data_IF_169815425298
#
_entry.id   IF_169815425298
#
_cell.length_a   1.000
_cell.length_b   1.000
_cell.length_c   1.000
_cell.angle_alpha   90.00
_cell.angle_beta   90.00
_cell.angle_gamma   90.00
#
_symmetry.space_group_name_H-M   'P 1'
#
loop_
_entity.id
_entity.type
_entity.pdbx_description
1 polymer ?
#
# COMPACT_ATOMS: atom_id res chain seq x y z
N UNK A 1 36.52 -49.01 4.24
CA UNK A 1 36.42 -47.40 5.64
C UNK A 1 36.28 -46.38 4.78
N UNK A 2 37.85 -45.86 4.47
CA UNK A 2 38.09 -44.08 3.63
C UNK A 2 36.46 -43.76 2.90
N UNK A 3 35.89 -44.63 1.99
CA UNK A 3 34.69 -44.17 1.19
C UNK A 3 33.80 -43.94 2.24
N UNK A 4 33.50 -44.65 3.05
CA UNK A 4 31.97 -44.36 4.10
C UNK A 4 32.44 -43.43 4.97
N UNK A 5 33.25 -42.68 5.41
CA UNK A 5 33.35 -41.46 6.40
C UNK A 5 33.33 -40.37 5.04
N UNK A 6 33.78 -40.19 3.78
CA UNK A 6 33.50 -39.32 2.92
C UNK A 6 32.36 -39.25 2.45
N UNK A 7 31.72 -40.60 1.94
CA UNK A 7 29.97 -40.31 1.87
C UNK A 7 29.17 -39.47 3.35
N UNK A 8 29.61 -40.01 4.88
CA UNK A 8 28.64 -39.57 5.94
C UNK A 8 29.27 -37.86 5.93
N UNK A 9 30.48 -37.44 5.37
CA UNK A 9 30.70 -35.71 5.55
C UNK A 9 29.75 -35.06 4.37
N UNK A 10 30.00 -35.63 3.49
CA UNK A 10 28.93 -35.00 2.63
C UNK A 10 27.81 -34.84 2.94
N UNK A 11 27.06 -36.00 3.62
CA UNK A 11 25.81 -36.09 4.11
C UNK A 11 25.82 -34.64 4.92
N UNK A 12 26.89 -35.00 5.83
CA UNK A 12 26.73 -34.01 6.95
C UNK A 12 27.01 -32.58 6.86
N UNK A 13 27.91 -32.23 5.81
CA UNK A 13 27.93 -30.86 4.98
C UNK A 13 26.48 -30.67 4.66
N UNK A 14 26.11 -31.48 3.90
CA UNK A 14 24.14 -31.15 2.61
C UNK A 14 23.16 -30.91 4.12
N UNK A 15 23.74 -30.94 4.82
CA UNK A 15 22.61 -31.14 6.43
C UNK A 15 22.94 -29.89 6.96
N UNK A 16 23.53 -29.18 7.21
CA UNK A 16 23.97 -27.61 7.23
C UNK A 16 23.83 -26.75 6.65
N UNK A 17 23.49 -27.61 5.40
CA UNK A 17 23.19 -26.31 4.29
C UNK A 17 21.80 -26.00 4.35
N UNK A 18 21.15 -26.36 4.89
CA UNK A 18 19.32 -26.31 5.07
C UNK A 18 19.02 -26.04 6.08
N UNK A 19 19.37 -24.24 6.27
CA UNK A 19 18.83 -23.73 7.06
C UNK A 19 17.31 -23.69 7.60
N UNK A 20 17.16 -24.50 8.81
CA UNK A 20 15.70 -24.26 9.30
C UNK A 20 15.12 -22.97 9.47
N UNK A 21 14.15 -23.12 8.16
CA UNK A 21 13.37 -22.02 8.07
C UNK A 21 12.18 -22.40 8.63
N UNK A 22 12.25 -22.25 10.19
CA UNK A 22 11.30 -22.33 11.18
C UNK A 22 9.69 -21.06 10.40
N UNK A 23 9.23 -22.26 9.45
CA UNK A 23 7.73 -21.46 9.05
C UNK A 23 6.93 -21.25 10.52
N UNK A 24 6.90 -19.46 10.63
CA UNK A 24 6.44 -18.85 11.64
C UNK A 24 5.09 -18.48 10.86
N UNK A 25 4.04 -18.90 11.87
CA UNK A 25 2.80 -18.83 11.06
C UNK A 25 2.63 -16.88 11.23
N UNK A 26 1.83 -16.60 10.30
CA UNK A 26 1.47 -14.62 10.53
C UNK A 26 0.80 -14.22 11.92
N UNK A 27 0.11 -15.61 12.79
CA UNK A 27 -0.83 -15.42 13.69
C UNK A 27 -0.09 -15.04 14.62
N UNK A 28 1.38 -16.12 15.16
CA UNK A 28 1.99 -16.18 16.18
C UNK A 28 2.95 -15.13 15.77
N UNK A 29 3.21 -14.24 15.01
CA UNK A 29 3.84 -13.32 15.10
C UNK A 29 3.10 -11.58 15.49
N UNK A 30 1.80 -11.85 15.21
CA UNK A 30 0.62 -10.73 15.28
C UNK A 30 0.00 -11.00 16.69
N UNK A 31 -0.17 -12.11 17.44
CA UNK A 31 -0.93 -12.16 18.35
C UNK A 31 -0.40 -11.42 19.99
N UNK A 32 -1.00 -11.35 20.57
CA UNK A 32 -0.99 -10.67 21.97
C UNK A 32 -0.32 -12.11 22.62
N UNK A 33 0.71 -11.32 23.19
CA UNK A 33 1.89 -12.28 24.17
C UNK A 33 1.24 -13.03 25.52
N UNK A 34 1.48 -14.34 25.46
CA UNK A 34 1.25 -14.76 26.59
C UNK A 34 -0.52 -15.12 26.98
N UNK A 35 -1.15 -14.38 26.04
CA UNK A 35 -2.93 -14.39 26.08
C UNK A 35 -3.76 -15.50 25.81
N UNK A 36 -3.81 -16.55 26.42
CA UNK A 36 -4.90 -17.33 25.78
C UNK A 36 -6.46 -16.98 25.26
N UNK A 37 -6.96 -17.98 24.61
CA UNK A 37 -8.17 -17.51 24.10
C UNK A 37 -9.28 -17.51 25.24
N UNK A 38 -9.03 -18.44 26.42
CA UNK A 38 -9.94 -18.73 27.49
C UNK A 38 -9.94 -17.80 28.62
N UNK A 39 -9.23 -17.21 28.87
CA UNK A 39 -8.64 -15.64 29.40
C UNK A 39 -9.28 -14.08 28.14
N UNK A 40 -9.21 -14.75 27.10
CA UNK A 40 -9.83 -13.09 26.67
C UNK A 40 -11.55 -13.31 26.63
N UNK A 41 -11.65 -14.91 26.70
CA UNK A 41 -13.32 -15.44 26.89
C UNK A 41 -13.55 -15.32 28.17
N UNK A 42 -12.98 -15.09 29.51
CA UNK A 42 -13.27 -14.86 31.03
C UNK A 42 -13.88 -13.59 31.32
N UNK A 43 -12.82 -12.38 30.49
CA UNK A 43 -13.41 -11.34 30.75
C UNK A 43 -14.88 -11.08 30.12
N UNK A 44 -15.83 -10.23 30.95
CA UNK A 44 -17.06 -9.32 30.58
C UNK A 44 -16.49 -8.47 28.68
N UNK A 45 -17.02 -8.73 28.82
CA UNK A 45 -17.49 -7.67 27.26
C UNK A 45 -16.89 -6.34 27.86
N UNK A 46 -15.43 -6.09 27.64
CA UNK A 46 -14.97 -4.91 27.74
C UNK A 46 -15.58 -3.72 27.19
N UNK A 47 -15.87 -2.74 28.03
CA UNK A 47 -16.41 -1.43 27.88
C UNK A 47 -15.73 -0.74 26.86
N UNK A 48 -15.88 -1.03 25.64
CA UNK A 48 -15.29 0.24 24.91
C UNK A 48 -15.14 1.77 25.27
N UNK A 49 -14.03 2.10 25.46
CA UNK A 49 -13.43 3.12 25.94
C UNK A 49 -14.01 4.31 24.80
N UNK A 50 -14.42 5.33 24.69
CA UNK A 50 -15.19 6.14 23.76
C UNK A 50 -15.12 7.88 24.00
N UNK A 51 -14.64 8.53 22.99
CA UNK A 51 -14.48 9.69 23.00
C UNK A 51 -15.79 10.57 22.43
N UNK A 52 -16.16 11.56 22.90
CA UNK A 52 -16.40 12.92 21.56
C UNK A 52 -15.30 12.78 20.88
N UNK A 53 -15.32 12.78 19.45
CA UNK A 53 -14.50 13.50 18.26
C UNK A 53 -14.88 15.34 18.62
N UNK A 54 -13.73 15.94 17.95
CA UNK A 54 -14.02 17.50 18.01
C UNK A 54 -14.68 17.61 16.50
N UNK A 55 -15.26 18.47 16.67
CA UNK A 55 -16.85 18.70 16.08
C UNK A 55 -15.74 19.88 14.72
N UNK A 56 -15.80 19.65 13.52
CA UNK A 56 -15.48 20.42 12.58
C UNK A 56 -15.78 22.11 12.39
N UNK A 57 -15.10 22.78 13.03
CA UNK A 57 -15.66 23.99 13.49
C UNK A 57 -15.60 25.05 12.70
N UNK A 58 -16.05 26.54 12.99
CA UNK A 58 -15.95 27.66 12.04
C UNK A 58 -14.47 27.88 12.39
N UNK A 59 -13.59 27.71 13.45
CA UNK A 59 -12.36 27.73 13.68
C UNK A 59 -11.40 26.37 13.24
N UNK A 60 -10.60 26.46 12.34
CA UNK A 60 -10.11 25.69 11.57
C UNK A 60 -9.14 24.82 12.65
N UNK A 61 -9.41 23.86 13.38
CA UNK A 61 -8.76 23.19 14.14
C UNK A 61 -7.90 21.87 13.25
N UNK A 62 -7.03 22.56 12.69
CA UNK A 62 -6.47 21.70 11.63
C UNK A 62 -5.36 20.67 12.30
N UNK A 63 -5.03 20.77 13.39
CA UNK A 63 -3.91 20.00 14.16
C UNK A 63 -4.30 18.48 13.88
N UNK A 64 -3.15 17.79 13.52
CA UNK A 64 -3.59 16.11 13.93
C UNK A 64 -4.05 15.78 15.42
N UNK A 65 -4.26 15.01 15.49
CA UNK A 65 -4.81 13.60 17.06
C UNK A 65 -3.31 13.52 17.72
N UNK A 66 -3.24 14.15 18.38
CA UNK A 66 -2.33 13.72 19.54
C UNK A 66 -1.92 12.89 19.86
N UNK A 67 -0.89 12.36 19.73
CA UNK A 67 -0.33 10.46 19.86
C UNK A 67 0.09 10.42 21.25
N UNK A 68 -0.64 9.58 22.00
CA UNK A 68 -0.32 9.06 23.39
C UNK A 68 0.58 8.22 23.70
N UNK A 69 1.91 8.80 23.28
CA UNK A 69 3.39 7.95 23.52
C UNK A 69 3.44 7.02 24.57
N UNK A 70 2.43 6.62 25.37
CA UNK A 70 3.19 5.99 26.58
C UNK A 70 2.82 4.65 26.21
N UNK A 71 3.09 3.67 24.63
CA UNK A 71 3.55 2.63 24.56
C UNK A 71 4.48 2.51 23.89
N UNK A 72 5.62 2.98 23.74
CA UNK A 72 6.83 1.95 23.31
C UNK A 72 7.19 1.13 23.73
N UNK A 73 6.80 -0.14 23.83
CA UNK A 73 7.43 -1.13 24.18
C UNK A 73 8.70 -1.79 22.49
N UNK A 74 9.83 -1.48 22.91
CA UNK A 74 11.16 -2.29 21.90
C UNK A 74 10.68 -3.58 21.43
N UNK A 75 10.35 -3.65 19.98
CA UNK A 75 9.65 -4.95 19.22
C UNK A 75 10.96 -5.55 19.34
N UNK A 76 10.79 -7.31 20.09
CA UNK A 76 11.25 -7.81 19.43
C UNK A 76 11.03 -8.29 18.16
N UNK A 77 12.16 -8.92 17.09
CA UNK A 77 11.58 -9.89 16.43
C UNK A 77 10.78 -8.97 14.88
N UNK A 78 11.48 -7.62 15.10
CA UNK A 78 11.05 -6.53 13.66
C UNK A 78 11.09 -6.84 12.02
N UNK A 79 12.18 -6.83 11.93
CA UNK A 79 12.71 -7.53 10.81
C UNK A 79 11.94 -8.67 10.03
N UNK A 80 11.47 -10.05 11.05
CA UNK A 80 10.55 -11.21 10.52
C UNK A 80 9.28 -11.04 10.63
N UNK A 81 8.79 -9.91 11.58
CA UNK A 81 7.42 -9.32 11.37
C UNK A 81 7.40 -8.11 9.79
N UNK A 82 7.99 -7.89 9.86
CA UNK A 82 8.16 -6.95 8.39
C UNK A 82 8.26 -7.52 6.96
N UNK A 83 8.62 -8.45 6.86
CA UNK A 83 8.83 -9.58 6.06
C UNK A 83 7.23 -10.64 5.58
N UNK A 84 7.25 -10.87 6.65
CA UNK A 84 5.92 -11.66 6.70
C UNK A 84 4.63 -10.89 6.45
N UNK A 85 4.88 -9.48 6.86
CA UNK A 85 3.78 -8.47 6.57
C UNK A 85 3.94 -7.96 5.27
N UNK A 86 5.05 -7.62 4.80
CA UNK A 86 5.05 -7.60 3.38
C UNK A 86 4.71 -8.34 2.48
N UNK A 87 4.88 -9.62 2.60
CA UNK A 87 3.86 -10.40 1.80
C UNK A 87 2.68 -10.61 1.59
N UNK A 88 1.86 -10.98 2.90
CA UNK A 88 0.28 -10.42 3.81
C UNK A 88 -0.20 -9.05 2.44
N UNK A 89 0.29 -7.96 3.06
CA UNK A 89 0.35 -7.02 2.00
C UNK A 89 0.50 -7.26 0.39
N UNK A 90 1.06 -7.76 0.00
CA UNK A 90 1.60 -7.75 -1.27
C UNK A 90 0.58 -8.46 -1.91
N UNK A 91 0.49 -9.93 -1.18
CA UNK A 91 -0.60 -10.97 -1.98
C UNK A 91 -1.94 -10.48 -1.98
N UNK A 92 -2.36 -9.62 -0.77
CA UNK A 92 -3.75 -9.35 -0.96
C UNK A 92 -3.86 -7.55 -1.94
N UNK A 93 -3.09 -7.22 -1.98
CA UNK A 93 -2.46 -5.47 -2.73
C UNK A 93 -2.86 -5.99 -4.45
N UNK A 94 -2.10 -7.03 -4.62
CA UNK A 94 -2.40 -7.67 -6.16
C UNK A 94 -3.12 -8.22 -6.71
N UNK A 95 -3.81 -9.24 -5.59
CA UNK A 95 -5.57 -9.74 -5.95
C UNK A 95 -6.47 -8.31 -5.77
N UNK A 96 -6.28 -7.44 -5.24
CA UNK A 96 -6.97 -6.19 -5.44
C UNK A 96 -6.95 -5.65 -6.45
N UNK A 97 -5.73 -5.17 -7.00
CA UNK A 97 -5.27 -4.13 -8.28
C UNK A 97 -5.76 -5.11 -9.59
N UNK A 98 -5.85 -6.21 -8.91
CA UNK A 98 -6.47 -7.38 -10.46
C UNK A 98 -8.13 -6.93 -10.48
N UNK A 99 -8.63 -6.91 -9.77
CA UNK A 99 -9.75 -7.02 -9.59
C UNK A 99 -10.25 -5.15 -10.61
N UNK A 100 -9.26 -3.92 -9.71
CA UNK A 100 -9.55 -3.01 -9.98
C UNK A 100 -9.35 -2.77 -11.64
N UNK A 101 -8.05 -3.52 -12.18
CA UNK A 101 -7.79 -2.98 -13.40
C UNK A 101 -8.47 -3.93 -14.54
N UNK A 102 -9.09 -4.15 -14.35
CA UNK A 102 -9.77 -5.61 -14.60
C UNK A 102 -11.38 -4.58 -15.22
N UNK A 103 -12.01 -3.51 -14.12
CA UNK A 103 -13.06 -2.83 -13.92
C UNK A 103 -12.60 -1.83 -14.95
N UNK A 104 -11.28 -1.00 -15.00
CA UNK A 104 -9.93 0.36 -15.20
C UNK A 104 -9.43 0.16 -16.71
N UNK A 105 -10.23 -0.79 -17.57
CA UNK A 105 -8.87 -1.59 -18.49
C UNK A 105 -8.07 -0.13 -19.21
N UNK A 106 -8.88 0.83 -20.11
CA UNK A 106 -8.63 2.11 -20.71
C UNK A 106 -8.43 3.34 -19.53
N UNK A 107 -7.89 3.07 -18.62
CA UNK A 107 -7.75 4.17 -17.11
C UNK A 107 -6.28 4.31 -17.20
N UNK A 108 -5.57 5.24 -16.64
CA UNK A 108 -4.33 4.98 -15.74
C UNK A 108 -4.69 4.20 -14.71
N UNK A 109 -4.20 3.67 -13.63
CA UNK A 109 -4.75 3.78 -12.08
C UNK A 109 -3.16 3.91 -11.68
N UNK A 110 -3.53 3.57 -10.35
CA UNK A 110 -2.46 4.08 -9.05
C UNK A 110 -3.01 3.16 -7.65
N UNK A 111 -2.44 2.09 -7.68
CA UNK A 111 -2.96 1.55 -6.23
C UNK A 111 -1.74 1.71 -5.37
N UNK A 112 -2.15 1.60 -3.87
CA UNK A 112 -1.17 1.18 -2.65
C UNK A 112 -1.55 -0.01 -1.76
N UNK A 113 -0.67 -0.82 -1.95
CA UNK A 113 -0.67 -2.02 -1.22
C UNK A 113 -0.87 -2.07 0.14
N UNK A 114 -0.12 -1.08 0.45
CA UNK A 114 0.35 -0.68 2.20
C UNK A 114 -0.65 0.41 2.61
N UNK A 115 -1.06 0.72 1.52
CA UNK A 115 -2.19 1.64 2.28
C UNK A 115 -3.59 1.34 2.67
N UNK A 116 -4.27 0.69 2.01
CA UNK A 116 -5.28 -0.41 1.47
C UNK A 116 -5.01 -1.56 2.77
N UNK A 117 -4.39 -1.99 2.75
CA UNK A 117 -3.43 -2.89 4.30
C UNK A 117 -4.04 -2.46 5.24
N UNK A 118 -3.38 -1.19 5.42
CA UNK A 118 -3.22 -0.56 6.98
C UNK A 118 -5.11 0.03 7.12
N UNK A 119 -5.79 0.65 5.92
CA UNK A 119 -6.75 0.98 6.06
C UNK A 119 -7.84 -0.03 6.54
N UNK A 120 -7.99 -1.40 5.59
CA UNK A 120 -8.28 -2.59 6.22
C UNK A 120 -8.19 -2.95 7.64
N UNK A 121 -6.96 -2.79 8.29
CA UNK A 121 -6.39 -3.19 10.33
C UNK A 121 -7.13 -2.00 10.47
N UNK A 122 -7.15 -0.94 10.40
CA UNK A 122 -7.27 0.08 11.10
C UNK A 122 -9.15 -0.27 11.39
N UNK A 123 -10.33 -0.73 10.20
CA UNK A 123 -11.46 -0.97 10.23
C UNK A 123 -11.63 -2.34 10.82
N UNK A 124 -10.49 -3.34 11.30
CA UNK A 124 -10.81 -4.18 11.69
C UNK A 124 -10.74 -4.12 13.13
N UNK A 125 -9.74 -3.21 13.91
CA UNK A 125 -9.96 -2.50 15.37
C UNK A 125 -11.47 -2.28 15.94
N UNK A 126 -11.79 -1.46 14.82
CA UNK A 126 -13.19 -0.89 15.19
C UNK A 126 -14.50 -2.34 14.99
N UNK A 127 -13.93 -3.65 14.60
CA UNK A 127 -15.45 -4.58 13.65
C UNK A 127 -14.98 -5.44 14.93
N UNK A 128 -16.75 -5.94 15.35
CA UNK A 128 -17.06 -6.99 16.21
C UNK A 128 -17.12 -8.60 15.97
N UNK A 129 -17.27 -9.57 16.60
CA UNK A 129 -16.37 -10.66 16.47
C UNK A 129 -16.91 -11.38 14.99
N UNK A 130 -18.25 -10.89 14.94
CA UNK A 130 -18.82 -11.14 13.14
C UNK A 130 -17.88 -10.91 12.17
N UNK A 131 -17.63 -9.87 12.54
CA UNK A 131 -17.08 -8.54 11.13
C UNK A 131 -15.30 -8.73 11.23
N UNK A 132 -15.20 -8.91 12.42
CA UNK A 132 -13.86 -9.15 12.96
C UNK A 132 -12.97 -10.36 12.17
N UNK A 133 -13.82 -11.50 12.02
CA UNK A 133 -13.19 -12.83 11.61
C UNK A 133 -12.71 -12.99 10.09
N UNK A 134 -14.13 -12.23 9.40
CA UNK A 134 -13.65 -12.02 7.72
C UNK A 134 -12.48 -11.03 7.30
N UNK A 135 -12.22 -10.37 8.24
CA UNK A 135 -11.02 -9.36 7.91
C UNK A 135 -10.29 -9.72 8.26
N UNK A 136 -9.60 -10.91 9.11
CA UNK A 136 -8.70 -11.78 9.69
C UNK A 136 -8.13 -12.39 8.13
N UNK A 137 -8.97 -13.31 8.48
CA UNK A 137 -9.29 -14.54 6.66
C UNK A 137 -8.98 -13.20 5.26
N UNK A 138 -9.33 -11.99 5.57
CA UNK A 138 -9.19 -11.30 4.65
C UNK A 138 -7.59 -10.88 3.89
N UNK A 139 -7.03 -10.43 5.50
CA UNK A 139 -5.52 -10.33 5.46
C UNK A 139 -4.44 -11.21 5.57
N UNK A 140 -4.90 -12.24 5.67
CA UNK A 140 -3.99 -13.86 6.29
C UNK A 140 -3.34 -13.57 7.25
N UNK A 141 -3.83 -13.04 8.54
CA UNK A 141 -3.57 -12.87 9.81
C UNK A 141 -4.79 -14.00 10.46
N UNK A 142 -5.41 -14.68 9.97
CA UNK A 142 -5.84 -15.82 10.94
C UNK A 142 -5.37 -17.18 11.12
N UNK A 143 -5.61 -17.77 12.20
CA UNK A 143 -5.60 -19.05 12.46
C UNK A 143 -6.45 -20.10 12.31
N UNK A 144 -5.61 -20.92 11.38
CA UNK A 144 -6.56 -21.79 10.73
C UNK A 144 -7.92 -22.62 11.73
N UNK A 145 -8.00 -22.46 12.83
CA UNK A 145 -8.42 -23.18 14.06
C UNK A 145 -9.90 -21.89 14.34
N UNK A 146 -9.23 -20.84 14.16
CA UNK A 146 -9.81 -19.70 14.86
C UNK A 146 -11.31 -20.06 15.09
N UNK A 147 -11.74 -19.70 16.39
CA UNK A 147 -13.01 -19.47 17.04
C UNK A 147 -13.27 -18.01 16.79
N UNK A 148 -14.35 -17.66 16.87
CA UNK A 148 -15.16 -16.28 16.68
C UNK A 148 -14.75 -15.73 17.94
N UNK A 149 -14.44 -16.23 19.47
CA UNK A 149 -14.50 -16.21 20.26
C UNK A 149 -13.15 -15.41 20.83
N UNK A 150 -12.25 -16.26 19.86
CA UNK A 150 -10.84 -15.93 19.84
C UNK A 150 -9.89 -14.62 18.67
N UNK A 151 -11.04 -14.04 18.39
CA UNK A 151 -10.73 -13.28 16.82
C UNK A 151 -9.94 -12.60 17.90
N UNK A 152 -9.93 -11.86 18.90
CA UNK A 152 -9.60 -10.09 19.39
C UNK A 152 -7.64 -10.65 19.97
N UNK A 153 -7.77 -12.10 20.39
CA UNK A 153 -5.75 -12.41 20.22
C UNK A 153 -4.87 -11.84 19.12
N UNK A 154 -5.53 -11.14 17.69
CA UNK A 154 -4.55 -10.64 16.55
C UNK A 154 -4.14 -9.40 17.28
N UNK A 155 -3.59 -8.74 17.81
CA UNK A 155 -3.21 -7.38 17.70
C UNK A 155 -3.05 -6.53 16.41
N UNK A 156 -3.85 -6.11 16.27
CA UNK A 156 -4.35 -4.60 15.36
C UNK A 156 -2.99 -3.97 15.06
N UNK A 157 -2.56 -3.30 16.09
CA UNK A 157 -1.60 -1.98 16.80
C UNK A 157 -0.38 -2.64 16.26
N UNK A 158 -0.19 -3.71 16.76
CA UNK A 158 0.65 -4.60 16.06
C UNK A 158 1.48 -4.46 14.81
N UNK A 159 0.25 -4.80 14.00
CA UNK A 159 0.05 -4.91 12.29
C UNK A 159 0.16 -3.16 12.29
N UNK A 160 -0.16 -2.27 12.70
CA UNK A 160 -0.37 -1.09 12.04
C UNK A 160 1.32 -0.48 12.26
N UNK A 161 1.63 -0.71 13.40
CA UNK A 161 3.05 -0.50 13.74
C UNK A 161 4.40 -0.90 12.80
N UNK A 162 4.22 -2.03 12.42
CA UNK A 162 4.82 -2.92 11.58
C UNK A 162 4.65 -2.21 9.96
N UNK A 163 3.81 -1.72 9.47
CA UNK A 163 3.51 -1.11 8.76
C UNK A 163 4.01 0.06 8.44
N UNK A 164 3.90 1.10 9.67
CA UNK A 164 4.52 2.18 9.75
C UNK A 164 6.12 2.19 9.79
N UNK A 165 6.83 1.36 10.33
CA UNK A 165 8.00 0.96 10.56
C UNK A 165 8.55 0.57 9.14
N UNK A 166 7.67 0.04 7.84
CA UNK A 166 8.14 -0.31 6.85
C UNK A 166 7.84 1.09 6.01
N UNK A 167 7.05 1.88 6.19
CA UNK A 167 7.09 3.18 5.35
C UNK A 167 7.96 4.34 6.06
N UNK A 168 8.02 4.33 6.77
CA UNK A 168 9.18 4.94 7.76
C UNK A 168 10.81 4.35 7.62
N UNK A 169 11.45 3.40 6.52
CA UNK A 169 12.67 2.99 6.18
C UNK A 169 12.68 3.82 4.59
N UNK A 170 11.59 4.58 4.16
CA UNK A 170 11.82 5.08 3.46
C UNK A 170 11.82 7.28 3.63
N UNK A 171 12.05 7.65 4.90
CA UNK A 171 11.98 8.89 5.19
C UNK A 171 13.85 8.64 4.97
N UNK A 172 13.96 9.71 3.77
CA UNK A 172 15.37 10.38 3.99
C UNK A 172 15.14 11.41 3.30
N UNK A 173 16.37 12.13 3.14
CA UNK A 173 16.03 13.83 2.66
C UNK A 173 16.05 13.94 1.46
N UNK A 174 15.54 12.83 1.30
CA UNK A 174 15.01 13.21 -0.59
C UNK A 174 13.98 12.45 -1.13
N UNK A 175 13.48 11.11 -0.55
CA UNK A 175 12.01 10.91 -0.76
C UNK A 175 11.21 10.83 0.11
N UNK A 176 10.17 11.69 -0.20
CA UNK A 176 8.92 11.86 1.27
C UNK A 176 7.97 10.30 0.41
N UNK A 177 7.24 9.63 1.86
CA UNK A 177 6.19 9.29 1.95
C UNK A 177 5.34 9.33 2.86
N UNK A 178 4.33 10.12 2.69
CA UNK A 178 3.54 10.76 3.85
C UNK A 178 2.21 10.08 3.52
N UNK A 179 1.71 9.69 4.63
CA UNK A 179 0.41 8.82 4.97
C UNK A 179 -0.02 9.78 5.99
N UNK A 180 -1.46 10.08 5.44
CA UNK A 180 -2.86 11.09 6.18
C UNK A 180 -4.29 9.74 6.78
N UNK A 181 -4.62 9.98 7.66
CA UNK A 181 -5.83 9.44 7.97
C UNK A 181 -6.86 10.22 8.32
N UNK A 182 -7.97 10.01 7.80
CA UNK A 182 -9.40 10.87 8.23
C UNK A 182 -10.35 10.40 8.88
N UNK A 183 -10.96 10.15 9.76
CA UNK A 183 -12.21 9.98 10.51
C UNK A 183 -13.40 10.47 10.62
N UNK A 184 -14.70 10.71 9.59
CA UNK A 184 -15.36 11.62 10.32
C UNK A 184 -17.22 11.00 10.54
N UNK A 185 -17.25 11.23 11.46
CA UNK A 185 -18.45 10.48 12.27
C UNK A 185 -19.38 11.81 13.06
N UNK A 186 -20.74 11.27 13.13
CA UNK A 186 -22.08 11.86 12.98
C UNK A 186 -21.98 12.52 14.28
N UNK A 187 -22.16 13.73 14.74
CA UNK A 187 -22.31 14.60 15.97
C UNK A 187 -22.80 14.12 17.54
N UNK A 188 -23.94 12.91 17.05
CA UNK A 188 -24.75 11.78 18.29
C UNK A 188 -23.60 10.74 18.28
N UNK A 189 -22.82 10.16 17.77
CA UNK A 189 -22.07 9.33 18.12
C UNK A 189 -20.90 9.52 18.78
N UNK A 190 -20.00 8.39 19.30
CA UNK A 190 -19.26 8.53 19.94
C UNK A 190 -17.94 7.33 19.42
N UNK A 191 -16.64 7.41 19.45
CA UNK A 191 -15.93 7.14 19.13
C UNK A 191 -14.68 6.43 19.83
N UNK A 192 -14.11 4.85 19.76
CA UNK A 192 -13.45 4.05 20.80
C UNK A 192 -11.96 4.86 19.95
N UNK A 193 -11.51 5.22 21.49
CA UNK A 193 -10.03 5.75 21.39
C UNK A 193 -8.95 4.64 20.91
N UNK A 194 -9.46 3.23 21.04
CA UNK A 194 -8.69 2.22 20.54
C UNK A 194 -8.34 2.64 18.96
N UNK A 195 -9.54 2.48 18.41
CA UNK A 195 -9.74 2.45 17.21
C UNK A 195 -9.10 4.17 16.37
N UNK A 196 -9.23 5.45 16.99
CA UNK A 196 -8.12 6.30 16.84
C UNK A 196 -6.94 5.90 17.26
N UNK A 197 -6.44 5.08 18.09
CA UNK A 197 -4.83 4.79 18.35
C UNK A 197 -4.55 4.42 17.26
N UNK A 198 -5.24 3.48 16.22
CA UNK A 198 -5.02 2.87 15.31
C UNK A 198 -4.22 3.21 14.01
N UNK A 199 -5.17 4.41 14.42
CA UNK A 199 -5.60 5.76 12.86
C UNK A 199 -4.21 6.28 12.86
N UNK A 200 -3.45 6.35 13.86
CA UNK A 200 -2.37 7.16 14.66
C UNK A 200 -0.80 5.94 14.16
N UNK A 201 -1.71 4.92 14.82
CA UNK A 201 -0.54 4.07 15.05
C UNK A 201 0.06 3.86 13.20
N UNK A 202 -1.00 4.16 12.46
CA UNK A 202 -0.78 3.73 10.70
C UNK A 202 0.28 4.90 10.23
N UNK A 203 -0.63 6.29 10.55
CA UNK A 203 -0.21 7.33 9.74
C UNK A 203 0.98 8.45 10.57
N UNK A 204 1.26 9.01 9.28
CA UNK A 204 2.37 10.20 9.82
C UNK A 204 1.37 11.06 10.84
N UNK A 205 0.15 11.54 10.30
CA UNK A 205 -1.16 12.49 11.08
C UNK A 205 -2.13 12.00 10.74
N UNK A 206 -3.44 11.84 11.69
CA UNK A 206 -4.52 11.43 12.26
C UNK A 206 -5.40 12.23 12.43
N UNK A 207 -6.66 12.51 11.66
CA UNK A 207 -7.78 13.27 12.01
C UNK A 207 -8.97 12.98 12.12
N UNK A 208 -9.61 12.89 13.61
CA UNK A 208 -10.69 12.39 13.59
C UNK A 208 -11.96 13.88 13.96
N UNK A 209 -12.83 13.52 13.56
CA UNK A 209 -13.88 15.08 13.92
C UNK A 209 -15.23 14.70 13.42
N UNK A 210 -15.98 15.10 13.98
CA UNK A 210 -17.52 15.18 13.78
C UNK A 210 -18.17 15.92 13.19
N UNK A 211 -19.00 15.34 12.50
CA UNK A 211 -19.67 16.12 11.89
C UNK A 211 -21.54 15.77 11.43
N UNK A 212 -22.36 17.08 11.31
CA UNK A 212 -23.17 17.03 11.28
C UNK A 212 -24.03 16.61 10.09
N UNK A 213 -24.22 15.36 9.58
CA UNK A 213 -24.68 14.82 8.44
C UNK A 213 -26.05 14.90 7.88
N UNK A 214 -26.97 15.76 8.79
CA UNK A 214 -28.27 16.29 8.75
C UNK A 214 -28.37 16.77 7.34
N UNK A 215 -27.31 17.89 7.79
CA UNK A 215 -27.29 18.47 6.33
C UNK A 215 -26.28 18.33 5.35
N UNK A 216 -26.28 16.94 4.07
CA UNK A 216 -25.12 16.35 3.67
C UNK A 216 -24.44 17.58 2.87
N UNK A 217 -25.56 18.71 2.08
CA UNK A 217 -24.30 18.88 1.11
C UNK A 217 -23.11 19.67 1.66
N UNK A 218 -23.85 20.37 3.10
CA UNK A 218 -22.79 21.36 3.86
C UNK A 218 -22.06 20.38 4.43
N UNK A 219 -22.26 19.13 4.79
CA UNK A 219 -21.43 18.53 5.28
C UNK A 219 -20.38 17.81 4.77
N UNK A 220 -20.22 17.58 3.26
CA UNK A 220 -19.87 16.84 2.00
C UNK A 220 -18.51 18.49 1.85
N UNK A 221 -19.13 19.93 1.79
CA UNK A 221 -18.04 21.01 1.73
C UNK A 221 -16.89 20.59 2.55
N UNK A 222 -18.00 20.62 3.96
CA UNK A 222 -16.86 21.01 5.51
C UNK A 222 -15.87 19.75 5.51
N UNK A 223 -16.45 18.61 4.71
CA UNK A 223 -15.71 17.67 4.80
C UNK A 223 -14.69 17.73 3.74
N UNK A 224 -14.52 17.98 2.91
CA UNK A 224 -13.66 17.71 1.44
C UNK A 224 -12.77 19.39 2.06
N UNK A 225 -13.35 20.76 2.68
CA UNK A 225 -12.39 21.31 2.86
C UNK A 225 -10.90 21.37 3.74
N UNK A 226 -11.94 20.51 4.77
CA UNK A 226 -10.78 20.03 5.99
C UNK A 226 -9.93 18.99 5.30
N UNK A 227 -10.36 17.96 4.83
CA UNK A 227 -8.93 17.03 4.14
C UNK A 227 -8.11 18.30 3.10
N UNK A 228 -8.41 19.01 2.45
CA UNK A 228 -7.87 19.98 1.30
C UNK A 228 -6.56 20.74 2.33
N UNK A 229 -7.19 21.21 3.32
CA UNK A 229 -6.52 22.44 4.55
C UNK A 229 -5.42 21.14 5.25
N UNK A 230 -5.86 19.93 5.67
CA UNK A 230 -5.15 19.13 6.04
C UNK A 230 -3.86 18.25 5.48
N UNK A 231 -4.10 18.06 3.94
CA UNK A 231 -3.39 17.94 2.84
C UNK A 231 -2.41 18.94 2.15
N UNK A 232 -2.35 20.04 2.69
CA UNK A 232 -1.25 20.86 2.04
C UNK A 232 -2.16 21.47 0.79
N UNK A 233 -3.19 21.28 0.54
CA UNK A 233 -3.81 21.50 -0.50
C UNK A 233 -3.68 20.25 -2.16
N UNK A 234 -3.07 18.89 -1.42
CA UNK A 234 -2.81 18.30 -2.57
C UNK A 234 -4.17 17.28 -3.12
N UNK A 235 -5.55 17.48 -1.26
CA UNK A 235 -6.34 16.70 -1.69
C UNK A 235 -7.24 17.81 -1.94
N UNK A 236 -7.82 17.49 -3.22
CA UNK A 236 -8.96 18.78 -3.17
C UNK A 236 -10.56 18.08 -2.73
N UNK A 237 -10.39 17.01 -3.38
CA UNK A 237 -11.74 16.13 -3.01
C UNK A 237 -11.68 14.63 -3.21
N UNK A 238 -12.50 14.74 -2.11
CA UNK A 238 -12.23 12.92 -1.71
C UNK A 238 -14.17 12.20 -1.95
N UNK A 239 -14.34 12.98 -0.74
CA UNK A 239 -16.33 12.73 -0.39
C UNK A 239 -17.23 13.16 -1.36
N UNK A 240 -18.35 12.58 -2.22
CA UNK A 240 -18.99 13.14 -2.94
C UNK A 240 -20.40 12.29 -2.81
N UNK A 241 -21.91 12.87 -2.97
CA UNK A 241 -23.16 12.28 -2.73
C UNK A 241 -23.15 11.63 -1.37
N UNK A 242 -23.05 12.85 -0.02
CA UNK A 242 -22.98 12.23 0.80
C UNK A 242 -24.68 11.95 1.83
N UNK A 243 -25.08 11.26 2.39
CA UNK A 243 -26.51 10.89 2.60
C UNK A 243 -26.79 11.82 3.78
N UNK A 244 -28.04 12.33 4.53
CA UNK A 244 -28.53 12.83 5.70
C UNK A 244 -28.51 11.36 6.98
N UNK A 245 -27.91 10.21 6.42
CA UNK A 245 -27.88 9.39 7.15
C UNK A 245 -26.85 8.89 7.58
N UNK A 246 -25.74 9.27 6.75
CA UNK A 246 -24.23 8.83 7.37
C UNK A 246 -24.14 9.14 8.71
N UNK A 247 -23.52 7.42 8.97
CA UNK A 247 -22.90 7.26 10.19
C UNK A 247 -21.32 7.76 10.59
N UNK A 248 -20.45 7.02 9.39
CA UNK A 248 -18.89 7.09 9.26
C UNK A 248 -18.44 6.84 7.85
N UNK A 249 -17.58 8.18 7.71
CA UNK A 249 -16.78 8.34 6.85
C UNK A 249 -14.97 7.79 7.32
N UNK A 250 -14.24 7.36 6.28
CA UNK A 250 -12.75 7.17 7.01
C UNK A 250 -11.91 7.21 5.62
N UNK A 251 -10.99 7.83 5.16
CA UNK A 251 -10.31 7.94 4.32
C UNK A 251 -8.88 7.82 4.36
N UNK A 252 -8.13 7.17 4.06
CA UNK A 252 -6.65 7.54 4.32
C UNK A 252 -5.99 7.70 2.50
N UNK A 253 -4.63 8.59 2.74
CA UNK A 253 -3.82 8.81 1.45
C UNK A 253 -2.62 8.18 2.15
N UNK A 254 -1.82 8.19 0.78
CA UNK A 254 -0.36 8.40 0.89
C UNK A 254 0.11 9.03 -0.67
N UNK A 255 1.17 9.70 -0.01
CA UNK A 255 1.71 10.67 -1.07
C UNK A 255 2.81 10.05 -1.35
N UNK A 256 3.98 10.10 -2.08
CA UNK A 256 5.23 9.14 -2.75
C UNK A 256 5.61 10.43 -3.89
N UNK A 257 6.60 11.20 -2.92
CA UNK A 257 7.65 12.04 -4.09
C UNK A 257 9.03 11.29 -4.09
N UNK A 258 9.21 10.83 -4.88
CA UNK A 258 10.04 9.82 -5.58
C UNK A 258 11.86 10.85 -6.11
N UNK A 259 12.83 10.80 -6.06
CA UNK A 259 13.66 10.94 -6.49
C UNK A 259 14.52 9.97 -6.91
N UNK A 260 14.97 10.15 -8.22
CA UNK A 260 16.18 9.54 -8.97
C UNK A 260 17.34 8.91 -7.64
N UNK A 261 17.69 7.61 -7.47
CA UNK A 261 19.15 7.72 -7.19
C UNK A 261 20.33 8.57 -8.18
N UNK A 262 20.39 8.41 -9.61
CA UNK A 262 21.01 8.82 -10.26
C UNK A 262 20.14 9.84 -10.87
N UNK A 263 20.20 11.33 -11.41
CA UNK A 263 19.22 11.86 -11.84
C UNK A 263 19.34 11.74 -13.50
N UNK A 264 18.07 11.78 -14.17
CA UNK A 264 18.01 12.09 -15.41
C UNK A 264 18.59 13.51 -15.68
N UNK A 265 19.00 13.77 -17.10
CA UNK A 265 19.35 15.06 -17.29
C UNK A 265 18.48 16.04 -18.28
N UNK A 266 17.75 17.59 -17.80
CA UNK A 266 16.75 17.95 -18.07
C UNK A 266 17.16 17.96 -19.70
N UNK A 267 18.38 18.42 -20.25
CA UNK A 267 18.90 18.73 -21.26
C UNK A 267 18.52 17.45 -22.23
N UNK A 268 18.52 16.42 -21.86
CA UNK A 268 17.97 15.19 -22.99
C UNK A 268 16.56 14.34 -22.76
N UNK A 269 15.90 15.33 -21.92
CA UNK A 269 14.67 15.28 -21.94
C UNK A 269 14.01 16.45 -23.19
N UNK A 270 13.33 15.29 -24.41
CA UNK A 270 12.79 15.76 -25.37
C UNK A 270 11.39 14.82 -25.55
N UNK A 271 10.70 16.24 -26.94
CA UNK A 271 9.15 15.75 -26.82
C UNK A 271 9.28 14.33 -27.56
N UNK A 272 8.68 13.02 -27.28
CA UNK A 272 8.29 11.94 -28.89
C UNK A 272 7.11 11.69 -28.58
N UNK A 273 7.14 10.58 -29.41
CA UNK A 273 5.60 10.41 -29.72
C UNK A 273 5.54 8.60 -28.44
N UNK A 274 3.68 9.07 -28.16
CA UNK A 274 3.52 7.65 -26.72
C UNK A 274 2.20 6.90 -27.73
N UNK A 275 2.49 5.78 -27.35
CA UNK A 275 1.92 5.48 -28.72
C UNK A 275 0.38 5.03 -27.66
N UNK A 276 -0.61 5.26 -27.20
CA UNK A 276 -1.70 4.94 -26.30
C UNK A 276 -2.56 3.66 -26.40
N UNK A 277 -2.82 3.34 -27.70
CA UNK A 277 -3.26 1.82 -28.20
C UNK A 277 -3.07 2.61 -29.91
N UNK A 278 -3.76 1.35 -30.81
CA UNK A 278 -3.61 1.32 -32.11
C UNK A 278 -4.01 2.74 -33.13
N UNK A 279 -4.83 3.49 -32.09
CA UNK A 279 -5.36 4.34 -32.88
C UNK A 279 -5.15 6.14 -32.37
N UNK A 280 -4.18 5.97 -31.43
CA UNK A 280 -4.42 6.84 -30.16
C UNK A 280 -2.56 7.19 -30.21
N UNK A 281 -2.01 8.20 -30.58
CA UNK A 281 -0.24 8.53 -30.28
C UNK A 281 -0.51 10.00 -29.64
N UNK A 282 0.23 10.02 -28.51
CA UNK A 282 0.49 11.51 -27.89
C UNK A 282 1.90 11.89 -28.12
N UNK A 283 2.22 12.69 -27.84
CA UNK A 283 3.61 13.87 -27.59
C UNK A 283 3.96 14.23 -26.21
N UNK A 284 4.85 13.88 -25.99
CA UNK A 284 5.01 14.13 -24.48
C UNK A 284 6.50 13.80 -23.93
N UNK A 285 7.05 14.37 -23.31
CA UNK A 285 8.49 14.52 -22.48
C UNK A 285 8.75 13.08 -22.09
N UNK A 286 10.13 12.64 -22.60
CA UNK A 286 10.50 11.54 -22.12
C UNK A 286 11.99 11.88 -21.24
N UNK A 287 12.18 11.92 -20.84
CA UNK A 287 13.32 11.74 -19.96
C UNK A 287 14.64 10.76 -20.28
N UNK A 288 15.72 11.06 -20.89
CA UNK A 288 16.26 9.78 -21.01
C UNK A 288 17.71 10.26 -20.63
N UNK A 289 18.59 8.73 -19.80
CA UNK A 289 19.56 8.63 -19.59
C UNK A 289 20.39 7.15 -19.90
N UNK A 290 21.27 7.33 -20.58
CA UNK A 290 22.50 6.55 -20.55
C UNK A 290 23.40 6.11 -19.21
N UNK A 291 23.09 4.62 -18.75
CA UNK A 291 23.91 4.44 -17.38
C UNK A 291 24.01 2.69 -17.53
N UNK A 292 24.48 2.40 -16.68
CA UNK A 292 24.32 0.64 -16.05
C UNK A 292 22.90 0.66 -15.65
N UNK A 293 22.15 -0.38 -15.52
CA UNK A 293 20.82 -0.88 -15.06
C UNK A 293 21.12 -1.99 -15.11
N UNK A 294 19.74 -2.57 -14.01
CA UNK A 294 19.78 -4.10 -13.96
C UNK A 294 18.59 -4.14 -14.22
N UNK A 295 18.30 -5.32 -15.55
CA UNK A 295 16.77 -5.58 -16.41
C UNK A 295 17.01 -6.94 -16.57
N UNK A 296 15.82 -7.24 -17.39
CA UNK A 296 15.38 -8.57 -17.66
C UNK A 296 14.35 -8.36 -18.90
N UNK A 297 14.54 -9.75 -19.98
CA UNK A 297 14.08 -9.45 -20.89
C UNK A 297 13.03 -11.10 -20.73
N UNK A 298 11.93 -10.86 -20.29
CA UNK A 298 10.63 -11.74 -19.94
C UNK A 298 10.19 -12.58 -21.32
N UNK A 299 11.03 -12.96 -21.75
CA UNK A 299 10.61 -13.89 -23.53
C UNK A 299 9.12 -14.86 -22.99
N UNK A 300 8.79 -14.88 -21.84
CA UNK A 300 7.41 -16.07 -21.31
C UNK A 300 6.24 -15.04 -21.47
N UNK A 301 6.76 -14.24 -20.66
CA UNK A 301 5.51 -12.99 -20.35
C UNK A 301 5.43 -12.07 -21.02
N UNK A 302 6.44 -11.84 -22.49
CA UNK A 302 6.73 -11.22 -23.83
C UNK A 302 6.96 -9.81 -22.88
N UNK A 303 7.66 -9.41 -21.76
CA UNK A 303 7.98 -7.82 -21.32
C UNK A 303 9.24 -7.65 -21.24
N UNK A 304 9.91 -6.56 -20.78
CA UNK A 304 11.31 -5.84 -20.51
C UNK A 304 10.75 -5.45 -19.01
N UNK A 305 11.82 -6.03 -17.92
CA UNK A 305 11.60 -5.37 -16.50
C UNK A 305 13.07 -4.52 -16.43
N UNK A 306 12.94 -3.26 -15.79
CA UNK A 306 13.96 -2.82 -15.67
C UNK A 306 13.95 -2.03 -14.22
N UNK A 307 14.86 -2.53 -13.63
CA UNK A 307 14.66 -1.80 -11.81
C UNK A 307 15.32 -0.11 -11.87
N UNK A 308 15.00 0.45 -11.31
CA UNK A 308 15.79 2.17 -11.47
C UNK A 308 15.51 2.29 -9.90
N UNK A 309 16.62 2.68 -9.21
CA UNK A 309 17.17 3.29 -7.77
C UNK A 309 16.31 4.21 -7.84
N UNK A 310 15.93 4.31 -6.71
CA UNK A 310 15.16 5.70 -6.29
C UNK A 310 15.89 6.03 -5.43
N UNK A 311 15.53 6.02 -4.41
CA UNK A 311 16.98 5.99 -2.44
C UNK A 311 17.59 5.21 -2.64
N UNK A 312 18.76 4.86 -1.15
CA UNK A 312 19.22 3.60 -1.07
C UNK A 312 18.19 2.23 -1.02
N UNK A 313 16.88 2.49 -0.52
CA UNK A 313 16.07 1.52 0.03
C UNK A 313 14.90 1.12 -0.72
N UNK A 314 14.71 2.18 -1.40
CA UNK A 314 13.84 1.85 -2.72
C UNK A 314 14.07 1.84 -3.99
N UNK A 315 13.65 1.49 -4.82
CA UNK A 315 13.16 0.81 -6.05
C UNK A 315 11.90 0.76 -7.18
N UNK A 316 11.87 1.39 -8.02
CA UNK A 316 10.86 1.40 -9.00
C UNK A 316 11.16 -0.05 -9.87
N UNK A 317 10.30 -1.14 -10.19
CA UNK A 317 10.15 -2.19 -11.13
C UNK A 317 9.75 -1.20 -12.52
N UNK A 318 10.04 -1.36 -13.26
CA UNK A 318 9.01 -0.97 -14.73
C UNK A 318 9.17 -1.92 -15.20
N UNK A 319 7.74 -2.63 -15.81
CA UNK A 319 7.31 -3.12 -17.27
C UNK A 319 7.02 -3.00 -17.99
N UNK A 320 7.96 -3.25 -18.91
CA UNK A 320 7.37 -2.87 -20.44
C UNK A 320 7.00 -3.92 -21.41
N UNK A 321 5.80 -4.45 -21.52
CA UNK A 321 5.48 -5.12 -22.58
C UNK A 321 6.45 -5.02 -24.00
N UNK A 322 7.08 -6.27 -24.44
CA UNK A 322 7.02 -6.30 -26.02
C UNK A 322 6.03 -5.27 -27.36
N UNK A 323 6.25 -5.51 -27.91
CA UNK A 323 5.58 -4.42 -29.16
C UNK A 323 4.81 -5.83 -29.64
N UNK A 324 3.49 -5.48 -29.50
CA UNK A 324 2.35 -6.13 -30.19
C UNK A 324 1.87 -7.21 -28.83
N UNK A 325 2.52 -7.31 -27.73
CA UNK A 325 2.36 -7.89 -26.57
C UNK A 325 1.39 -7.33 -26.04
N UNK A 326 0.56 -7.93 -25.07
CA UNK A 326 -0.61 -7.27 -23.90
C UNK A 326 -0.49 -7.17 -23.00
N UNK A 327 -0.91 -5.93 -22.30
CA UNK A 327 -0.41 -5.36 -20.61
C UNK A 327 -1.05 -6.06 -20.45
N UNK A 328 -2.88 -5.99 -19.94
CA UNK A 328 -3.71 -6.99 -19.44
C UNK A 328 -3.19 -8.00 -19.70
N UNK A 329 -2.42 -9.02 -20.39
CA UNK A 329 -2.30 -10.66 -20.52
C UNK A 329 -0.94 -10.38 -18.65
N UNK A 330 -0.22 -9.02 -18.88
CA UNK A 330 0.76 -8.99 -18.13
C UNK A 330 0.32 -9.04 -16.71
N UNK A 331 -0.64 -8.24 -16.61
CA UNK A 331 -1.65 -7.66 -15.39
C UNK A 331 -2.04 -9.02 -14.55
N UNK A 332 -2.89 -9.77 -15.54
CA UNK A 332 -3.31 -11.34 -15.08
C UNK A 332 -2.47 -12.01 -14.36
N UNK A 333 -1.78 -11.74 -14.66
CA UNK A 333 -0.04 -12.97 -14.28
C UNK A 333 0.60 -12.10 -13.54
N UNK A 334 0.45 -11.19 -12.74
CA UNK A 334 1.06 -10.84 -12.07
C UNK A 334 0.54 -11.33 -10.78
N UNK A 335 1.98 -12.09 -9.24
CA UNK A 335 1.96 -12.38 -8.34
C UNK A 335 3.03 -12.29 -7.46
N UNK A 336 2.80 -12.31 -6.43
CA UNK A 336 4.47 -12.35 -5.65
C UNK A 336 5.06 -12.94 -5.80
N UNK A 337 5.17 -13.99 -6.71
CA UNK A 337 6.27 -14.90 -6.85
C UNK A 337 6.91 -14.83 -8.29
N UNK A 338 6.08 -14.00 -9.23
CA UNK A 338 6.50 -13.57 -10.51
C UNK A 338 7.51 -11.86 -10.01
N UNK A 339 6.98 -11.32 -9.34
CA UNK A 339 7.50 -9.80 -8.97
C UNK A 339 9.17 -10.43 -8.89
N UNK A 340 9.05 -11.50 -7.68
CA UNK A 340 10.49 -11.60 -6.60
C UNK A 340 11.64 -12.45 -7.81
N UNK A 341 10.63 -13.21 -9.29
CA UNK A 341 11.25 -14.25 -10.43
C UNK A 341 12.26 -12.85 -10.64
N UNK A 342 11.13 -11.70 -11.20
CA UNK A 342 11.73 -10.51 -12.00
C UNK A 342 13.14 -10.14 -11.52
N UNK A 343 12.55 -10.16 -9.91
CA UNK A 343 13.63 -9.61 -9.27
C UNK A 343 15.17 -10.30 -8.92
N UNK A 344 14.82 -11.62 -8.71
CA UNK A 344 16.25 -12.15 -8.77
C UNK A 344 17.00 -12.58 -10.31
N UNK A 345 16.34 -12.74 -11.08
CA UNK A 345 16.69 -13.08 -12.57
C UNK A 345 17.25 -11.50 -13.29
N UNK A 346 16.82 -10.44 -12.94
CA UNK A 346 17.76 -8.86 -13.41
C UNK A 346 19.00 -9.39 -13.55
N UNK A 347 19.85 -8.98 -14.54
CA UNK A 347 21.29 -8.85 -14.76
C UNK A 347 21.29 -7.74 -15.02
N UNK A 348 22.74 -7.26 -15.06
CA UNK A 348 23.47 -5.82 -15.32
C UNK A 348 23.49 -5.74 -17.43
N UNK A 349 23.33 -4.34 -17.16
CA UNK A 349 23.78 -4.40 -18.93
C UNK A 349 23.27 -2.47 -18.89
N UNK A 350 24.03 -2.37 -19.91
CA UNK A 350 24.55 -0.89 -20.54
C UNK A 350 23.07 -0.25 -21.49
N UNK A 351 22.53 0.75 -20.98
CA UNK A 351 21.08 1.07 -21.80
C UNK A 351 21.13 2.29 -21.83
N UNK A 352 20.30 2.57 -22.82
CA UNK A 352 20.11 4.23 -22.93
C UNK A 352 18.47 4.05 -23.01
N UNK A 353 18.26 4.74 -21.24
CA UNK A 353 16.50 4.43 -21.33
C UNK A 353 16.03 5.64 -21.73
N UNK A 354 14.55 5.75 -22.03
CA UNK A 354 14.24 6.77 -22.61
C UNK A 354 12.56 6.65 -21.42
N UNK A 355 12.29 7.57 -20.84
CA UNK A 355 11.03 7.26 -19.65
C UNK A 355 10.26 8.39 -19.74
N UNK A 356 8.85 8.46 -20.16
CA UNK A 356 7.68 9.39 -19.79
C UNK A 356 8.04 10.14 -18.44
N UNK A 357 7.99 11.39 -18.18
CA UNK A 357 7.69 12.54 -17.20
C UNK A 357 6.56 12.55 -16.83
N UNK A 358 5.97 11.94 -15.38
CA UNK A 358 4.79 12.05 -15.50
C UNK A 358 4.39 12.18 -13.68
N UNK A 359 2.98 12.43 -13.31
CA UNK A 359 2.32 12.26 -12.12
C UNK A 359 1.07 11.74 -11.90
N UNK A 360 0.91 11.13 -11.32
CA UNK A 360 -0.47 10.52 -11.19
C UNK A 360 -1.04 10.39 -9.65
N UNK A 361 -2.39 10.61 -9.79
CA UNK A 361 -3.08 10.40 -8.80
C UNK A 361 -4.41 9.51 -8.57
N UNK A 362 -4.97 8.73 -7.73
CA UNK A 362 -5.67 7.46 -8.21
C UNK A 362 -6.94 7.91 -6.76
N UNK A 363 -8.08 7.54 -6.81
CA UNK A 363 -8.97 7.21 -5.93
C UNK A 363 -9.35 6.09 -5.41
N UNK A 364 -9.29 5.08 -5.03
CA UNK A 364 -9.92 4.12 -4.84
C UNK A 364 -11.12 3.89 -3.88
N UNK A 365 -12.32 3.45 -4.31
CA UNK A 365 -13.12 3.55 -3.19
C UNK A 365 -13.44 1.85 -2.96
N UNK A 366 -13.04 1.54 -1.80
CA UNK A 366 -13.00 0.18 -0.86
C UNK A 366 -14.34 -0.74 -1.37
N UNK A 367 -14.98 0.13 -0.94
CA UNK A 367 -16.36 -0.66 -1.14
C UNK A 367 -16.48 -1.38 -1.92
N UNK A 368 -16.86 -0.74 -3.10
CA UNK A 368 -16.53 -0.77 -4.40
C UNK A 368 -15.76 -2.65 -4.74
N UNK A 369 -14.22 -2.47 -4.95
CA UNK A 369 -13.69 -3.24 -4.90
C UNK A 369 -13.68 -4.48 -4.26
N UNK A 370 -14.08 -4.31 -2.59
CA UNK A 370 -14.42 -5.63 -2.07
C UNK A 370 -16.08 -6.30 -2.43
N UNK A 371 -16.89 -5.29 -3.12
CA UNK A 371 -18.01 -6.05 -3.64
C UNK A 371 -17.41 -6.95 -4.59
N UNK A 372 -16.95 -6.21 -5.91
CA UNK A 372 -16.04 -7.32 -7.00
C UNK A 372 -15.56 -8.21 -6.20
N UNK A 373 -14.45 -8.44 -4.98
CA UNK A 373 -14.39 -9.32 -4.35
C UNK A 373 -15.56 -10.39 -3.84
N UNK A 374 -16.59 -10.39 -3.87
CA UNK A 374 -17.95 -10.90 -3.03
C UNK A 374 -17.46 -10.83 -1.78
N UNK A 375 -16.76 -9.47 -0.85
CA UNK A 375 -16.40 -10.08 0.38
C UNK A 375 -17.77 -8.59 1.49
N UNK A 376 -17.74 -7.82 0.22
CA UNK A 376 -18.12 -6.48 0.42
C UNK A 376 -19.27 -6.64 2.14
N UNK A 377 -20.07 -7.48 1.82
CA UNK A 377 -21.38 -7.56 3.00
C UNK A 377 -20.99 -8.00 3.98
N UNK A 378 -19.85 -9.01 4.51
CA UNK A 378 -19.11 -9.26 5.66
C UNK A 378 -18.51 -8.18 6.23
N UNK A 379 -17.50 -7.53 5.63
CA UNK A 379 -16.78 -6.03 5.81
C UNK A 379 -17.02 -5.00 5.67
N UNK A 380 -17.92 -4.47 5.30
CA UNK A 380 -18.76 -3.19 5.17
C UNK A 380 -19.81 -3.02 4.80
N UNK A 381 -20.78 -3.52 4.43
CA UNK A 381 -22.29 -4.51 3.77
C UNK A 381 -23.24 -4.09 5.36
N UNK A 382 -24.46 -4.52 5.05
CA UNK A 382 -25.94 -4.74 6.10
C UNK A 382 -25.32 -5.26 6.93
N UNK A 383 -24.48 -6.33 6.68
CA UNK A 383 -24.61 -7.39 7.95
C UNK A 383 -22.95 -7.06 8.75
N UNK A 384 -22.35 -5.88 8.48
CA UNK A 384 -20.79 -6.05 9.27
C UNK A 384 -21.48 -4.91 10.67
N UNK A 385 -21.04 -5.50 11.42
CA UNK A 385 -21.13 -4.90 12.92
C UNK A 385 -19.66 -4.31 13.74
N UNK A 386 -19.71 -3.15 13.25
CA UNK A 386 -18.65 -2.27 13.99
C UNK A 386 -18.95 -1.35 16.08
N UNK A 387 -19.53 -2.38 16.64
CA UNK A 387 -19.47 -1.88 17.89
C UNK A 387 -18.26 -1.73 19.01
N UNK A 388 -17.25 -2.30 18.44
CA UNK A 388 -16.10 -1.87 18.40
C UNK A 388 -15.47 -0.56 18.19
N UNK A 389 -16.20 0.14 17.17
CA UNK A 389 -16.22 1.50 16.39
C UNK A 389 -16.41 2.60 17.27
N UNK A 390 -17.81 2.39 17.51
CA UNK A 390 -18.45 3.30 18.20
C UNK A 390 -19.84 2.64 19.05
N UNK A 391 -20.32 3.56 20.44
CA UNK A 391 -21.25 2.94 21.16
C UNK A 391 -22.69 3.23 20.13
N UNK A 392 -22.81 3.88 19.13
CA UNK A 392 -24.25 3.90 18.74
C UNK A 392 -24.35 2.47 18.00
N UNK A 393 -26.04 2.37 18.58
CA UNK A 393 -26.49 1.11 18.11
C UNK A 393 -26.85 1.42 16.27
N UNK A 394 -26.96 0.64 15.90
CA UNK A 394 -26.72 0.04 14.11
C UNK A 394 -25.37 1.12 13.55
N UNK A 395 -24.80 1.06 13.90
CA UNK A 395 -23.45 1.74 13.75
C UNK A 395 -23.05 1.17 12.04
N UNK A 396 -23.05 2.35 10.82
CA UNK A 396 -22.62 1.96 9.53
C UNK A 396 -21.02 2.36 9.60
N UNK A 397 -20.15 1.84 8.72
CA UNK A 397 -19.25 2.56 8.12
C UNK A 397 -19.73 2.35 6.90
N UNK A 398 -19.91 3.82 6.16
CA UNK A 398 -20.50 4.51 5.30
C UNK A 398 -19.60 4.28 3.65
N UNK A 399 -18.39 5.07 3.80
CA UNK A 399 -17.47 5.35 2.67
C UNK A 399 -16.15 4.97 3.07
N UNK A 400 -15.50 4.07 2.16
CA UNK A 400 -14.30 4.00 2.59
C UNK A 400 -13.10 4.21 1.69
N UNK A 401 -12.45 5.07 1.44
CA UNK A 401 -11.01 5.71 0.29
C UNK A 401 -10.04 5.42 0.83
N UNK A 402 -9.36 4.89 0.02
CA UNK A 402 -8.06 5.09 -0.78
C UNK A 402 -7.47 5.86 -1.64
N UNK A 403 -6.98 6.99 -0.96
CA UNK A 403 -6.06 8.16 -2.11
C UNK A 403 -5.02 8.08 -2.31
N UNK A 404 -3.94 7.84 -3.75
CA UNK A 404 -2.44 7.59 -3.79
C UNK A 404 -2.29 8.93 -4.62
N UNK A 405 -1.14 9.35 -4.38
CA UNK A 405 -0.45 10.82 -5.07
C UNK A 405 1.02 9.92 -5.30
N UNK A 406 1.14 10.33 -6.36
CA UNK A 406 2.57 9.89 -7.01
C UNK A 406 3.38 11.24 -7.58
N UNK A 407 4.68 11.48 -7.50
CA UNK A 407 5.37 12.44 -7.79
C UNK A 407 6.67 12.14 -8.50
N UNK A 408 6.79 11.98 -9.59
CA UNK A 408 8.49 11.76 -9.68
C UNK A 408 9.16 13.26 -10.98
N UNK A 409 10.06 13.92 -10.84
CA UNK A 409 10.71 14.30 -11.41
C UNK A 409 11.89 13.78 -11.71
N UNK A 410 12.89 14.69 -12.56
CA UNK A 410 13.97 14.21 -13.57
C UNK A 410 15.52 14.57 -12.11
N UNK A 411 15.09 14.96 -10.98
CA UNK A 411 15.76 14.92 -10.05
C UNK A 411 16.08 14.07 -9.82
N UNK A 412 17.39 13.67 -8.67
CA UNK A 412 18.50 12.96 -8.23
C UNK A 412 19.52 13.26 -7.32
N UNK A 413 19.97 12.36 -6.71
CA UNK A 413 20.62 12.08 -5.66
C UNK A 413 22.10 12.01 -6.20
N UNK A 414 22.35 11.43 -7.59
CA UNK A 414 23.53 11.41 -7.90
C UNK A 414 23.90 12.03 -9.31
N UNK A 415 24.60 12.94 -9.88
CA UNK A 415 24.51 13.26 -11.43
C UNK A 415 24.89 12.46 -12.06
N UNK A 416 24.53 12.40 -13.31
CA UNK A 416 24.96 11.12 -14.50
C UNK A 416 26.15 11.69 -14.83
N UNK A 417 27.19 11.18 -14.73
CA UNK A 417 28.16 10.83 -15.52
C UNK A 417 28.77 10.23 -16.34
N UNK A 418 28.40 10.74 -17.86
CA UNK A 418 28.62 10.07 -19.14
C UNK A 418 29.53 9.13 -19.20
N UNK A 419 29.97 7.78 -19.20
CA UNK A 419 30.92 6.92 -19.64
C UNK A 419 31.02 6.69 -20.32
N UNK A 420 31.86 7.38 -21.33
CA UNK A 420 32.16 7.39 -22.32
C UNK A 420 33.48 5.99 -22.46
N UNK A 421 32.81 4.80 -22.19
CA UNK A 421 33.86 3.34 -22.35
C UNK A 421 33.57 3.16 -23.64
N UNK A 422 33.34 3.19 -24.58
CA UNK A 422 33.09 3.21 -26.29
C UNK A 422 31.69 2.14 -26.40
N UNK A 423 31.05 1.64 -25.38
CA UNK A 423 29.93 0.59 -25.20
C UNK A 423 28.91 1.12 -25.98
N UNK A 424 28.42 0.36 -27.16
CA UNK A 424 27.02 1.06 -27.77
C UNK A 424 25.73 0.53 -26.72
N UNK A 425 24.94 1.55 -26.24
CA UNK A 425 23.59 0.89 -25.06
C UNK A 425 22.56 0.00 -26.01
N UNK A 426 22.03 -0.52 -25.44
CA UNK A 426 20.74 -0.57 -25.76
C UNK A 426 19.65 0.35 -25.21
N UNK A 427 19.02 0.44 -26.58
CA UNK A 427 17.88 1.87 -26.49
C UNK A 427 16.89 0.79 -25.95
N UNK A 428 16.23 1.48 -25.03
CA UNK A 428 15.23 1.22 -24.31
C UNK A 428 13.90 2.07 -24.35
N UNK A 429 12.77 2.46 -24.67
CA UNK A 429 12.14 3.26 -25.21
C UNK A 429 10.54 3.17 -24.73
N UNK A 430 10.58 4.07 -23.55
CA UNK A 430 9.19 3.64 -22.83
C UNK A 430 8.09 4.63 -23.47
N UNK A 431 7.83 3.64 -24.91
CA UNK A 431 6.86 4.81 -25.66
C UNK A 431 5.52 4.10 -26.08
N UNK A 432 4.84 3.42 -25.04
CA UNK A 432 3.38 2.68 -25.02
C UNK A 432 2.92 2.16 -23.63
N UNK A 433 2.06 1.97 -23.21
CA UNK A 433 1.27 1.82 -22.22
C UNK A 433 2.57 0.11 -21.27
N UNK A 434 2.77 0.66 -20.15
CA UNK A 434 3.42 0.09 -19.24
C UNK A 434 3.01 0.08 -17.72
N UNK A 435 3.47 -1.02 -17.03
CA UNK A 435 3.32 -0.98 -15.22
C UNK A 435 4.73 -0.32 -14.90
N UNK A 436 4.67 0.07 -13.12
CA UNK A 436 5.28 0.02 -12.46
C UNK A 436 5.12 -0.43 -11.32
N UNK A 437 6.06 -0.44 -10.13
CA UNK A 437 5.78 -1.23 -9.01
C UNK A 437 7.02 0.16 -8.14
N UNK A 438 6.87 0.23 -7.29
CA UNK A 438 7.69 1.04 -6.63
C UNK A 438 7.98 0.15 -4.78
N UNK A 439 9.01 -0.22 -4.52
CA UNK A 439 9.35 -1.14 -3.73
C UNK A 439 10.27 -1.32 -2.62
N UNK A 440 10.07 -1.08 -1.78
CA UNK A 440 10.78 -0.93 -0.10
C UNK A 440 11.49 -2.35 -0.62
N UNK A 441 13.34 -1.76 -0.31
CA UNK A 441 14.29 -3.36 -0.96
C UNK A 441 14.60 -4.21 0.10
N UNK A 442 14.32 -3.66 1.83
CA UNK A 442 14.69 -5.09 2.68
C UNK A 442 13.57 -5.78 2.68
N UNK A 443 12.37 -5.00 2.78
CA UNK A 443 11.00 -6.62 3.20
C UNK A 443 10.69 -6.60 1.66
N UNK A 444 10.68 -6.44 0.53
CA UNK A 444 10.20 -6.30 0.03
C UNK A 444 8.59 -5.79 -0.64
N UNK A 445 8.82 -4.73 0.48
CA UNK A 445 6.79 -4.55 0.19
C UNK A 445 6.89 -3.94 -0.90
N UNK A 446 5.56 -3.87 -1.58
CA UNK A 446 5.15 -2.84 -2.23
C UNK A 446 4.13 -1.69 -2.25
N UNK A 447 5.40 -0.48 -2.44
CA UNK A 447 4.25 0.31 -1.77
C UNK A 447 2.83 0.97 -2.46
N UNK A 448 3.69 1.24 -3.81
CA UNK A 448 3.00 1.32 -5.03
C UNK A 448 2.56 0.81 -6.12
N UNK A 449 1.40 0.17 -6.79
CA UNK A 449 1.40 -0.40 -7.62
C UNK A 449 1.13 0.84 -9.15
N UNK A 450 0.90 0.55 -10.21
CA UNK A 450 0.35 1.86 -11.23
C UNK A 450 0.59 1.03 -12.37
N UNK A 451 -0.33 1.16 -13.55
CA UNK A 451 -0.41 1.06 -15.03
C UNK A 451 -0.47 2.97 -15.69
N UNK A 452 -0.09 2.83 -16.59
CA UNK A 452 0.23 3.91 -17.23
C UNK A 452 -0.35 3.97 -18.49
N UNK A 453 -1.51 4.70 -18.89
CA UNK A 453 -1.74 4.03 -20.80
C UNK A 453 -1.54 5.56 -21.40
N UNK A 454 -1.90 6.35 -20.63
CA UNK A 454 -1.85 7.61 -21.53
C UNK A 454 -0.93 8.32 -20.30
N UNK A 455 -0.09 8.83 -20.27
CA UNK A 455 1.02 9.71 -19.60
C UNK A 455 0.36 11.19 -19.81
N UNK A 456 -0.29 11.62 -20.98
CA UNK A 456 -0.54 12.89 -21.04
C UNK A 456 -2.11 13.40 -19.94
N UNK A 457 -2.27 12.50 -19.16
CA UNK A 457 -3.77 13.09 -18.51
C UNK A 457 -3.47 12.46 -17.05
#
# INVERSE_FOLDING_TARGET
MREIFFSVLLFSCLALGLGNRVYVHPFSLFALGNVSCEVIQSKEPEQVDVVKATPIGLQDNTEPDIRDLSDSNAMENSTQRKDVLAELQNTLGLRMYKVLTRNQKDSNTLFSPVNVFGTLVTLYLGASKKTAVPYQVLLGINKESSREDCVYLIDGHKVLRTLQEINALIDGPRDELRTLVWSFITQDAEISKDFIGGAQDFSDASYTRSVDFSKAEEAEKKVNNFIQKTSDGDIKQIFQNLSSTTNFLFASSVHFKGNWRTAFQPEATSVQDFRVDEQTTVSIPLMTRTGEYKYLNDKGRKCTVVKLGLSERTYMLLVLPHEGASLQDIENQLQTEVISKWYQNLQEGYLELSLPKFSLTDLTDLKSVLTDMAVEKLLLGSDAQFQRLSNKEKFTVDKVFSKVVFEMSEEGSQVSTKTEDGRVPLKLTVNRPFLFAIVEGNSNAILMLGKIRNPAV
#
